data_IF_112239580213
#
_entry.id   IF_112239580213
#
_cell.length_a   1.000
_cell.length_b   1.000
_cell.length_c   1.000
_cell.angle_alpha   90.00
_cell.angle_beta   90.00
_cell.angle_gamma   90.00
#
_symmetry.space_group_name_H-M   'P 1'
#
loop_
_entity.id
_entity.type
_entity.pdbx_description
1 polymer ?
#
# COMPACT_ATOMS: atom_id res chain seq x y z
N UNK A 1 10.06 53.85 -2.72
CA UNK A 1 9.62 53.29 -1.94
C UNK A 1 10.46 51.26 -2.67
N UNK A 2 11.69 51.59 -2.21
CA UNK A 2 11.94 50.16 -2.95
C UNK A 2 11.81 48.88 -2.45
N UNK A 3 10.68 48.04 -3.17
CA UNK A 3 10.27 46.73 -2.78
C UNK A 3 11.25 46.23 -2.00
N UNK A 4 11.12 45.20 -0.94
CA UNK A 4 12.19 44.61 -0.78
C UNK A 4 11.47 43.28 -1.12
N UNK A 5 12.83 42.56 -2.20
CA UNK A 5 12.80 41.39 -2.55
C UNK A 5 12.43 40.66 -1.12
N UNK A 6 11.41 39.26 -1.89
CA UNK A 6 11.45 38.26 -0.48
C UNK A 6 12.78 37.59 0.20
N UNK A 7 12.51 37.45 1.08
CA UNK A 7 13.96 36.86 1.49
C UNK A 7 14.04 35.39 1.11
N UNK A 8 15.46 34.55 1.34
CA UNK A 8 14.79 33.03 0.93
C UNK A 8 14.35 32.05 1.37
N UNK A 9 13.40 31.36 1.27
CA UNK A 9 12.22 30.35 2.15
C UNK A 9 13.76 29.87 2.86
N UNK A 10 13.20 29.21 4.01
CA UNK A 10 14.33 28.49 5.24
C UNK A 10 14.35 27.20 3.85
N UNK A 11 15.81 26.78 4.82
CA UNK A 11 16.52 25.55 3.95
C UNK A 11 15.55 24.47 3.94
N UNK A 12 15.79 23.24 3.16
CA UNK A 12 14.91 22.35 2.80
C UNK A 12 15.57 21.30 3.91
N UNK A 13 14.74 20.22 4.87
CA UNK A 13 15.32 19.57 5.60
C UNK A 13 16.29 18.27 4.84
N UNK A 14 17.16 17.47 5.29
CA UNK A 14 17.81 16.57 5.02
C UNK A 14 16.97 15.20 4.56
N UNK A 15 17.59 14.58 3.41
CA UNK A 15 16.65 13.50 3.60
C UNK A 15 17.01 12.43 4.28
N UNK A 16 16.16 11.31 4.41
CA UNK A 16 16.18 10.10 4.83
C UNK A 16 17.08 9.25 4.44
N UNK A 17 18.25 8.42 5.30
CA UNK A 17 18.63 7.46 4.22
C UNK A 17 18.42 5.96 4.41
N UNK A 18 18.73 5.67 2.97
CA UNK A 18 17.72 4.28 2.81
C UNK A 18 18.74 3.49 3.22
N UNK A 19 17.64 2.20 3.66
CA UNK A 19 18.02 1.28 4.18
C UNK A 19 18.76 0.05 3.82
N UNK A 20 19.40 -0.15 4.79
CA UNK A 20 20.58 -1.49 3.75
C UNK A 20 19.29 -2.90 2.72
N UNK A 21 19.90 -3.29 2.04
CA UNK A 21 19.51 -4.83 1.54
C UNK A 21 19.91 -5.79 2.26
N UNK A 22 19.14 -6.83 2.85
CA UNK A 22 19.58 -7.89 3.59
C UNK A 22 20.55 -8.94 2.80
N UNK A 23 21.15 -9.39 3.52
CA UNK A 23 21.83 -10.22 2.93
C UNK A 23 21.46 -11.88 2.49
N UNK A 24 21.50 -12.56 1.23
CA UNK A 24 21.57 -13.61 1.05
C UNK A 24 21.48 -14.84 1.65
N UNK A 25 20.91 -15.79 2.05
CA UNK A 25 20.97 -16.99 3.06
C UNK A 25 22.07 -17.64 2.41
N UNK A 26 23.20 -18.41 2.19
CA UNK A 26 23.83 -19.82 2.10
C UNK A 26 23.32 -21.05 1.62
N UNK A 27 23.86 -21.12 0.49
CA UNK A 27 23.42 -22.55 -0.44
C UNK A 27 24.25 -23.63 1.09
N UNK A 28 23.74 -24.77 0.50
CA UNK A 28 23.75 -25.84 1.23
C UNK A 28 24.72 -26.71 -0.08
N UNK A 29 24.82 -27.83 0.36
CA UNK A 29 26.47 -28.93 -0.52
C UNK A 29 25.84 -30.09 -1.19
N UNK A 30 25.74 -30.85 -0.75
CA UNK A 30 25.35 -32.39 -0.68
C UNK A 30 23.89 -32.34 -0.41
N UNK A 31 24.03 -32.27 1.23
CA UNK A 31 22.86 -32.38 1.74
C UNK A 31 22.72 -30.96 2.94
N UNK A 32 21.66 -30.82 3.26
CA UNK A 32 21.45 -29.33 4.06
C UNK A 32 20.41 -28.67 3.91
N UNK A 33 19.57 -27.54 4.39
CA UNK A 33 18.74 -26.91 3.82
C UNK A 33 19.58 -25.52 3.76
N UNK A 34 19.19 -24.47 2.44
CA UNK A 34 19.38 -23.55 2.12
C UNK A 34 19.61 -22.51 3.58
N UNK A 35 20.30 -21.59 3.46
CA UNK A 35 20.26 -20.31 4.56
C UNK A 35 18.75 -19.47 4.22
N UNK A 36 18.81 -18.81 5.68
CA UNK A 36 17.70 -17.70 5.94
C UNK A 36 18.28 -16.66 5.24
N UNK A 37 17.69 -16.13 4.64
CA UNK A 37 17.75 -14.34 3.83
C UNK A 37 18.19 -13.46 5.16
N UNK A 38 18.25 -12.42 5.17
CA UNK A 38 18.42 -11.62 5.71
C UNK A 38 17.16 -10.16 5.77
N UNK A 39 16.97 -9.69 6.43
CA UNK A 39 15.76 -8.59 6.61
C UNK A 39 16.59 -7.79 6.38
N UNK A 40 15.67 -6.72 5.03
CA UNK A 40 16.19 -5.25 4.56
C UNK A 40 15.50 -4.54 5.90
N UNK A 41 16.81 -3.24 5.79
CA UNK A 41 16.61 -2.18 6.66
C UNK A 41 15.76 -1.40 6.59
N UNK A 42 15.18 -0.69 7.56
CA UNK A 42 14.54 0.40 7.20
C UNK A 42 14.78 1.73 7.07
N UNK A 43 14.50 2.49 5.97
CA UNK A 43 14.43 3.54 5.66
C UNK A 43 14.18 4.81 6.66
N UNK A 44 15.25 5.33 6.79
CA UNK A 44 15.57 6.44 7.49
C UNK A 44 14.74 7.64 7.85
N UNK A 45 14.47 7.97 8.81
CA UNK A 45 13.61 9.51 9.11
C UNK A 45 14.31 10.46 8.62
N UNK A 46 13.85 11.89 7.84
CA UNK A 46 14.11 12.44 6.91
C UNK A 46 14.02 14.10 8.11
N UNK A 47 14.74 14.77 8.05
CA UNK A 47 15.16 16.10 8.86
C UNK A 47 13.96 16.86 8.67
N UNK A 48 12.94 17.61 9.52
CA UNK A 48 12.05 18.86 9.75
C UNK A 48 13.23 20.34 8.75
N UNK A 49 12.09 20.88 7.55
CA UNK A 49 12.79 22.11 6.90
C UNK A 49 13.10 22.98 7.91
N UNK A 50 14.21 24.20 7.79
CA UNK A 50 14.17 25.11 8.51
C UNK A 50 12.85 26.27 8.80
N UNK A 51 12.78 26.62 9.85
CA UNK A 51 11.78 27.94 10.33
C UNK A 51 12.24 28.77 9.08
N UNK A 52 10.70 29.48 8.45
CA UNK A 52 11.06 30.68 7.88
C UNK A 52 11.34 31.71 8.58
N UNK A 53 11.85 32.95 7.65
CA UNK A 53 12.05 34.37 8.59
C UNK A 53 10.52 34.38 8.71
N UNK A 54 9.98 36.37 9.35
CA UNK A 54 8.85 36.64 9.43
C UNK A 54 8.40 36.56 8.37
N UNK A 55 6.76 36.31 8.49
CA UNK A 55 5.88 36.30 6.78
C UNK A 55 6.15 35.32 6.09
N UNK A 56 6.87 34.15 5.96
CA UNK A 56 7.26 33.26 4.82
C UNK A 56 7.66 32.41 5.65
N UNK A 57 7.18 31.22 4.49
CA UNK A 57 6.58 29.79 5.03
C UNK A 57 8.25 29.64 5.17
N UNK A 58 8.67 28.03 6.63
CA UNK A 58 9.57 27.66 6.65
C UNK A 58 9.86 26.23 5.73
N UNK A 59 11.32 26.35 5.25
CA UNK A 59 11.37 25.13 4.20
C UNK A 59 10.79 23.76 4.70
N UNK A 60 10.25 23.55 3.34
CA UNK A 60 10.15 22.05 3.10
C UNK A 60 10.73 20.87 4.09
N UNK A 61 10.36 20.01 4.94
CA UNK A 61 11.10 18.17 5.31
C UNK A 61 11.27 17.78 4.09
N UNK A 62 12.83 17.22 4.50
CA UNK A 62 13.14 16.55 3.78
C UNK A 62 12.24 14.69 3.53
N UNK A 63 12.59 14.40 2.18
CA UNK A 63 12.03 12.90 2.19
C UNK A 63 12.15 12.02 3.13
N UNK A 64 11.89 10.80 3.58
CA UNK A 64 12.39 9.86 4.14
C UNK A 64 12.93 9.13 3.36
N UNK A 65 13.79 8.05 3.60
CA UNK A 65 14.54 6.76 3.41
C UNK A 65 13.92 5.41 2.67
N UNK A 66 14.50 5.11 1.83
CA UNK A 66 13.75 3.92 1.11
C UNK A 66 13.87 2.69 2.19
N UNK A 67 12.92 2.16 2.22
CA UNK A 67 13.20 0.77 3.02
C UNK A 67 13.97 -0.03 1.89
N UNK A 68 15.36 -0.92 2.58
CA UNK A 68 16.15 -2.08 2.21
C UNK A 68 15.24 -3.52 1.79
N UNK A 69 15.47 -4.12 0.71
CA UNK A 69 15.04 -5.01 0.11
C UNK A 69 15.50 -6.26 1.46
N UNK A 70 14.19 -7.41 1.51
CA UNK A 70 14.84 -8.73 1.81
C UNK A 70 15.60 -9.80 1.35
N UNK A 71 16.57 -10.46 1.73
CA UNK A 71 18.08 -11.04 1.35
C UNK A 71 16.94 -12.01 1.01
N UNK A 72 17.57 -13.02 -0.28
CA UNK A 72 16.76 -14.26 -0.77
C UNK A 72 17.36 -15.05 0.33
N UNK A 73 16.35 -16.23 0.08
CA UNK A 73 17.12 -17.69 0.95
C UNK A 73 17.57 -17.92 0.21
N UNK A 74 18.34 -18.99 0.68
CA UNK A 74 19.65 -19.99 0.50
C UNK A 74 18.68 -21.18 -0.14
N UNK A 75 19.12 -21.62 -1.28
CA UNK A 75 19.17 -23.22 -2.00
C UNK A 75 19.90 -24.17 -1.22
N UNK A 76 19.04 -25.10 -0.89
CA UNK A 76 18.88 -25.94 -0.39
C UNK A 76 20.37 -26.83 -1.08
N UNK A 77 20.55 -27.96 -0.73
CA UNK A 77 21.98 -29.33 -1.05
C UNK A 77 21.39 -30.03 -2.10
N UNK A 78 22.42 -30.77 -2.93
CA UNK A 78 21.85 -31.67 -4.15
C UNK A 78 20.62 -33.00 -3.86
N UNK A 79 21.32 -33.23 -2.76
CA UNK A 79 20.16 -34.89 -3.06
C UNK A 79 19.17 -34.22 -1.60
N UNK A 80 19.46 -34.03 -0.40
CA UNK A 80 18.33 -33.51 0.21
C UNK A 80 18.23 -32.39 1.35
N UNK A 81 17.10 -31.67 1.43
CA UNK A 81 17.12 -30.34 2.11
C UNK A 81 16.62 -29.26 1.58
N UNK A 82 15.26 -28.43 2.78
CA UNK A 82 14.63 -27.45 2.22
C UNK A 82 15.30 -25.79 1.71
N UNK A 83 14.60 -25.41 1.32
CA UNK A 83 15.07 -24.01 0.96
C UNK A 83 15.25 -22.99 2.20
N UNK A 84 16.26 -22.21 1.80
CA UNK A 84 15.78 -21.39 3.09
C UNK A 84 14.56 -20.36 3.03
N UNK A 85 14.32 -20.11 4.41
CA UNK A 85 13.36 -18.60 3.55
C UNK A 85 13.76 -17.55 3.85
N UNK A 86 12.91 -16.71 2.63
CA UNK A 86 13.62 -14.96 2.63
C UNK A 86 13.58 -14.37 3.92
N UNK A 87 13.92 -13.04 3.37
CA UNK A 87 13.96 -12.02 4.40
C UNK A 87 12.94 -10.81 3.75
N UNK A 88 12.03 -10.23 5.28
CA UNK A 88 11.38 -8.96 4.77
C UNK A 88 12.15 -8.13 4.38
N UNK A 89 11.29 -7.08 3.33
CA UNK A 89 11.66 -6.13 2.87
C UNK A 89 11.66 -5.09 4.23
N UNK A 90 12.41 -3.73 4.31
CA UNK A 90 12.60 -2.94 5.47
C UNK A 90 11.28 -1.66 5.07
N UNK A 91 10.33 -1.29 5.92
CA UNK A 91 9.84 -0.09 6.09
C UNK A 91 10.51 0.88 5.33
N UNK A 92 9.66 2.16 5.16
CA UNK A 92 10.03 3.02 4.20
C UNK A 92 10.12 4.43 5.46
N UNK A 93 10.89 5.04 5.17
CA UNK A 93 10.94 6.36 6.14
C UNK A 93 9.89 7.39 5.96
N UNK A 94 9.79 8.40 7.37
CA UNK A 94 8.86 8.99 7.43
C UNK A 94 9.39 10.25 6.62
N UNK A 95 8.71 11.23 6.42
CA UNK A 95 9.09 12.26 5.58
C UNK A 95 9.41 13.69 6.97
N UNK A 96 10.26 14.25 6.91
CA UNK A 96 10.41 15.37 8.23
C UNK A 96 10.01 16.78 7.94
N UNK A 97 8.75 16.55 6.71
CA UNK A 97 8.25 18.28 7.22
C UNK A 97 7.57 18.54 6.14
N UNK A 98 6.74 19.62 6.52
CA UNK A 98 5.80 20.01 5.28
C UNK A 98 6.03 19.80 3.73
N UNK A 99 4.47 19.00 3.36
CA UNK A 99 4.63 18.57 2.25
C UNK A 99 5.14 17.62 1.36
N UNK A 100 6.24 16.71 2.08
CA UNK A 100 6.94 16.00 1.39
C UNK A 100 6.14 14.62 1.80
N UNK A 101 6.66 13.87 0.95
CA UNK A 101 6.04 12.41 0.75
C UNK A 101 6.48 11.16 1.97
N UNK A 102 6.17 10.25 2.05
CA UNK A 102 6.77 9.54 3.20
C UNK A 102 7.56 8.36 1.60
N UNK A 103 8.38 7.45 1.94
CA UNK A 103 9.41 7.06 0.43
C UNK A 103 8.87 5.15 1.23
N UNK A 104 9.27 4.40 -0.17
CA UNK A 104 8.40 3.22 -0.82
C UNK A 104 9.14 2.11 0.28
N UNK A 105 8.02 0.98 1.04
CA UNK A 105 8.80 0.07 1.59
C UNK A 105 9.58 -0.66 0.26
N UNK A 106 10.34 -1.62 0.96
CA UNK A 106 11.26 -2.61 0.68
C UNK A 106 10.62 -3.80 0.03
N UNK A 107 10.87 -4.50 -1.66
CA UNK A 107 10.64 -5.23 -1.42
C UNK A 107 10.82 -6.55 -0.14
N UNK A 108 10.06 -7.93 -0.05
CA UNK A 108 10.71 -9.27 0.53
C UNK A 108 11.56 -10.08 -0.55
N UNK A 109 12.34 -10.67 0.02
CA UNK A 109 13.45 -11.61 -0.51
C UNK A 109 12.34 -12.84 -1.39
N UNK A 110 12.71 -13.44 -2.14
CA UNK A 110 12.47 -14.71 -2.49
C UNK A 110 13.07 -16.18 -1.87
N UNK A 111 12.04 -16.88 -1.93
CA UNK A 111 12.33 -18.37 -1.26
C UNK A 111 13.35 -19.06 -1.88
N UNK A 112 14.27 -19.58 -0.76
CA UNK A 112 15.40 -20.80 -1.05
C UNK A 112 14.66 -21.62 -2.29
N UNK A 113 15.28 -22.38 -3.40
CA UNK A 113 14.65 -23.56 -3.49
C UNK A 113 15.22 -24.72 -2.98
N UNK A 114 14.56 -25.64 -3.00
CA UNK A 114 14.38 -27.10 -2.15
C UNK A 114 15.57 -28.13 -2.86
N UNK A 115 16.36 -28.59 -2.48
CA UNK A 115 17.51 -29.62 -3.17
C UNK A 115 16.93 -30.51 -4.09
N UNK A 116 17.51 -30.86 -5.13
CA UNK A 116 17.00 -31.17 -6.48
C UNK A 116 16.41 -32.52 -6.45
N UNK A 117 16.33 -33.63 -5.59
CA UNK A 117 15.53 -34.64 -5.13
C UNK A 117 14.63 -34.67 -4.18
N UNK A 118 15.04 -34.12 -2.97
CA UNK A 118 14.09 -34.16 -1.68
C UNK A 118 14.17 -32.90 -1.01
N UNK A 119 13.14 -32.20 -0.94
CA UNK A 119 13.14 -30.87 -0.32
C UNK A 119 11.95 -30.00 -0.97
N UNK A 120 11.26 -29.08 0.50
CA UNK A 120 10.58 -28.02 0.38
C UNK A 120 11.04 -26.90 -0.33
N UNK A 121 10.60 -26.20 -0.78
CA UNK A 121 11.02 -24.35 -1.16
C UNK A 121 11.23 -24.11 -0.06
N UNK A 122 11.92 -22.60 -0.55
CA UNK A 122 11.62 -21.71 1.30
C UNK A 122 10.64 -20.66 1.19
N UNK A 123 9.82 -20.22 2.40
CA UNK A 123 8.77 -19.05 2.14
C UNK A 123 9.64 -17.94 1.81
N UNK A 124 8.81 -16.96 0.67
CA UNK A 124 9.40 -15.89 0.03
C UNK A 124 9.04 -14.82 1.63
N UNK A 125 9.51 -14.13 1.72
CA UNK A 125 9.86 -12.85 2.37
C UNK A 125 8.69 -11.32 2.18
N UNK A 126 8.02 -10.84 3.08
CA UNK A 126 7.20 -10.04 2.70
C UNK A 126 7.48 -8.84 2.52
N UNK A 127 6.75 -7.64 1.94
CA UNK A 127 6.96 -6.44 1.24
C UNK A 127 6.77 -5.68 2.71
N UNK A 128 7.72 -4.58 2.97
CA UNK A 128 7.69 -3.60 3.76
C UNK A 128 6.37 -2.75 3.64
N UNK A 129 6.50 -2.23 4.63
CA UNK A 129 5.18 -0.91 4.39
C UNK A 129 5.89 0.31 3.51
N UNK A 130 5.33 0.92 3.38
CA UNK A 130 5.33 2.68 2.68
C UNK A 130 5.53 3.31 4.00
N UNK A 131 6.30 4.64 3.82
CA UNK A 131 6.48 5.82 5.13
C UNK A 131 5.29 6.67 4.80
N UNK A 132 5.15 7.34 6.04
CA UNK A 132 3.85 7.90 6.06
C UNK A 132 4.64 9.48 5.54
N UNK A 133 3.64 10.40 4.96
CA UNK A 133 3.96 11.39 4.24
C UNK A 133 4.02 12.52 5.54
N UNK A 134 4.36 13.68 5.75
CA UNK A 134 4.76 14.58 7.02
C UNK A 134 3.12 15.70 6.70
N UNK A 135 2.52 16.22 7.69
CA UNK A 135 1.86 17.56 7.91
C UNK A 135 2.40 18.66 6.85
N UNK A 136 1.60 19.23 6.40
CA UNK A 136 1.94 20.82 6.02
C UNK A 136 2.12 21.52 7.15
N UNK A 137 2.77 22.51 6.69
CA UNK A 137 2.77 23.81 7.58
C UNK A 137 1.92 24.77 7.42
N UNK A 138 1.14 25.40 8.36
CA UNK A 138 0.40 26.20 8.52
C UNK A 138 0.66 27.50 7.67
N UNK A 139 -0.74 28.24 7.28
CA UNK A 139 0.28 29.63 6.17
C UNK A 139 0.14 30.57 7.00
N UNK A 140 1.37 31.63 7.08
CA UNK A 140 1.46 33.00 7.59
C UNK A 140 0.39 33.85 7.81
N UNK A 141 0.18 34.40 9.15
CA UNK A 141 -0.74 35.54 9.47
C UNK A 141 -0.72 36.96 8.28
N UNK A 142 -1.50 37.80 7.94
CA UNK A 142 -1.37 38.76 6.91
C UNK A 142 -2.35 40.06 7.82
N UNK A 143 -1.87 41.29 7.92
CA UNK A 143 -2.19 42.19 8.17
C UNK A 143 -3.32 43.17 7.39
N UNK A 144 -2.60 43.25 6.18
CA UNK A 144 -3.19 44.07 4.88
C UNK A 144 -3.69 43.25 3.74
N UNK A 145 -3.37 42.28 3.34
CA UNK A 145 -2.72 41.53 2.35
C UNK A 145 -3.69 40.06 2.51
N UNK A 146 -4.13 38.99 1.47
CA UNK A 146 -4.56 37.65 1.37
C UNK A 146 -3.58 37.19 2.71
N UNK A 147 -4.24 36.49 3.65
CA UNK A 147 -3.21 35.49 4.45
C UNK A 147 -2.60 34.31 3.85
N UNK A 148 -1.46 33.79 4.26
CA UNK A 148 -0.69 32.44 3.57
C UNK A 148 -1.69 31.43 3.38
N UNK A 149 -2.25 31.07 2.31
CA UNK A 149 -2.58 29.46 2.13
C UNK A 149 -1.85 28.10 3.29
N UNK A 150 -2.60 27.73 3.60
CA UNK A 150 -1.96 26.15 4.41
C UNK A 150 -1.35 25.43 3.24
N UNK A 151 0.20 24.91 3.66
CA UNK A 151 0.58 23.43 2.47
C UNK A 151 -0.07 22.23 2.02
N UNK A 152 0.14 22.09 1.46
CA UNK A 152 -0.57 20.54 0.99
C UNK A 152 0.25 19.78 1.92
N UNK A 153 -0.78 18.87 2.65
CA UNK A 153 0.27 17.68 3.22
C UNK A 153 1.12 16.08 2.01
N UNK A 154 1.77 16.01 2.71
CA UNK A 154 2.71 15.16 2.41
C UNK A 154 1.74 13.90 1.96
N UNK A 155 2.35 13.13 0.87
CA UNK A 155 1.57 11.61 -0.20
C UNK A 155 2.45 10.84 0.98
N UNK A 156 1.95 9.64 1.24
CA UNK A 156 2.33 7.88 1.96
C UNK A 156 3.07 7.40 1.11
N UNK A 157 4.01 6.83 1.44
CA UNK A 157 4.85 6.24 0.64
C UNK A 157 4.25 4.45 0.00
N UNK A 158 4.87 4.19 -1.01
CA UNK A 158 4.16 2.72 -1.47
C UNK A 158 5.01 1.59 -0.58
N UNK A 159 3.74 0.50 -0.58
CA UNK A 159 4.29 -0.62 0.25
C UNK A 159 5.32 -1.30 -0.86
N UNK A 160 6.03 -2.05 -0.58
CA UNK A 160 6.69 -2.98 -1.27
C UNK A 160 6.11 -4.70 -1.73
N UNK A 161 6.56 -4.53 -2.67
CA UNK A 161 6.38 -6.32 -2.76
C UNK A 161 6.51 -6.96 -2.16
N UNK A 162 5.60 -8.44 -1.99
CA UNK A 162 5.79 -9.84 -1.53
C UNK A 162 6.96 -10.33 -2.18
N UNK A 163 7.90 -11.26 -2.14
CA UNK A 163 8.75 -12.20 -2.61
C UNK A 163 8.02 -13.01 -3.15
N UNK A 164 8.28 -13.95 -4.29
CA UNK A 164 7.96 -15.32 -4.54
C UNK A 164 8.78 -16.33 -3.92
N UNK A 165 7.67 -17.63 -3.66
CA UNK A 165 8.23 -18.56 -2.98
C UNK A 165 9.35 -19.48 -3.98
N UNK A 166 10.38 -20.03 -2.95
CA UNK A 166 10.99 -21.10 -3.71
C UNK A 166 10.24 -22.33 -4.24
N UNK A 167 10.77 -23.20 -5.20
CA UNK A 167 10.20 -24.01 -5.90
C UNK A 167 11.16 -25.80 -4.95
N UNK A 168 10.13 -26.27 -5.06
CA UNK A 168 10.00 -27.90 -4.10
C UNK A 168 10.87 -28.55 -5.21
N UNK A 169 11.58 -29.38 -4.14
CA UNK A 169 12.48 -30.52 -5.30
C UNK A 169 12.28 -31.09 -6.10
N UNK A 170 12.74 -31.84 -7.10
CA UNK A 170 12.38 -32.24 -8.29
C UNK A 170 11.43 -33.91 -8.19
N UNK A 171 11.88 -34.46 -6.94
CA UNK A 171 11.16 -36.07 -7.17
C UNK A 171 9.81 -35.56 -6.18
N UNK A 172 10.20 -35.13 -4.91
CA UNK A 172 9.44 -34.41 -3.79
C UNK A 172 9.41 -33.22 -2.88
N UNK A 173 8.70 -32.65 -2.94
CA UNK A 173 8.82 -31.12 -2.46
C UNK A 173 7.47 -30.16 -2.85
N UNK A 174 7.49 -29.70 -1.73
CA UNK A 174 6.29 -28.35 -1.84
C UNK A 174 6.65 -27.03 -2.53
N UNK A 175 6.06 -26.40 -3.23
CA UNK A 175 6.32 -24.84 -3.24
C UNK A 175 6.30 -23.68 -2.13
N UNK A 176 7.13 -23.24 -1.43
CA UNK A 176 7.19 -21.96 -0.63
C UNK A 176 6.08 -21.18 -0.83
N UNK A 177 5.62 -20.54 0.19
CA UNK A 177 4.70 -19.85 -0.12
C UNK A 177 4.85 -18.50 -0.31
N UNK A 178 3.69 -17.91 -1.31
CA UNK A 178 4.37 -16.41 -1.68
C UNK A 178 4.88 -15.25 -0.52
N UNK A 179 5.18 -13.95 -0.58
CA UNK A 179 4.97 -12.76 0.52
C UNK A 179 4.24 -12.12 0.51
N UNK A 180 4.18 -11.54 1.47
CA UNK A 180 2.92 -10.50 1.59
C UNK A 180 3.18 -9.26 1.16
N UNK A 181 2.36 -8.54 0.38
CA UNK A 181 2.92 -7.13 -0.23
C UNK A 181 2.34 -6.41 1.06
N UNK A 182 3.38 -5.55 1.31
CA UNK A 182 3.58 -4.58 2.25
C UNK A 182 2.07 -3.44 2.31
N UNK A 183 2.00 -2.38 3.18
CA UNK A 183 0.69 -1.74 3.47
C UNK A 183 1.65 -0.61 2.65
N UNK A 184 0.67 0.76 1.69
CA UNK A 184 0.78 1.61 1.44
C UNK A 184 0.92 2.62 2.55
N UNK A 185 1.48 3.29 2.93
CA UNK A 185 1.99 4.66 3.54
C UNK A 185 0.59 5.77 4.00
N UNK A 186 0.69 6.48 5.04
CA UNK A 186 -0.48 7.06 4.63
C UNK A 186 0.12 8.45 4.64
N UNK A 187 -1.44 9.53 3.51
CA UNK A 187 -1.03 10.54 3.49
C UNK A 187 -1.23 11.75 4.64
N UNK A 188 -1.14 12.77 4.93
CA UNK A 188 -1.16 13.47 6.36
C UNK A 188 -1.87 14.69 5.61
N UNK A 189 -1.86 15.26 6.92
CA UNK A 189 -3.21 16.98 6.71
C UNK A 189 -2.29 17.38 6.05
N UNK A 190 -3.56 18.43 5.21
CA UNK A 190 -3.01 19.99 5.18
C UNK A 190 -2.55 20.75 5.94
N UNK A 191 -1.96 21.98 5.70
CA UNK A 191 -1.75 22.90 6.92
C UNK A 191 -2.93 23.77 6.76
N UNK A 192 -3.31 24.08 8.16
CA UNK A 192 -4.14 25.74 8.04
C UNK A 192 -4.05 26.66 7.45
N UNK A 193 -4.64 27.45 6.50
CA UNK A 193 -4.69 28.95 6.11
C UNK A 193 -4.81 30.11 7.36
N UNK A 194 -3.76 30.79 6.83
CA UNK A 194 -3.08 31.58 7.75
C UNK A 194 -4.30 32.77 8.46
N UNK A 195 -4.55 33.32 9.22
CA UNK A 195 -5.20 34.39 10.06
C UNK A 195 -5.18 35.79 9.43
N UNK A 196 -6.21 36.18 8.56
CA UNK A 196 -6.32 37.43 8.05
C UNK A 196 -6.88 38.20 9.21
N UNK A 197 -6.00 39.47 9.44
CA UNK A 197 -5.94 40.39 10.31
C UNK A 197 -6.45 41.87 9.85
N UNK A 198 -7.42 42.61 10.66
CA UNK A 198 -7.56 43.27 9.72
C UNK A 198 -8.00 43.70 8.53
N UNK A 199 -7.67 44.09 7.65
CA UNK A 199 -8.25 43.96 6.40
C UNK A 199 -8.11 42.90 5.69
N UNK A 200 -7.20 42.26 6.00
CA UNK A 200 -6.52 41.04 5.31
C UNK A 200 -7.39 39.66 5.26
N UNK A 201 -7.47 39.17 3.79
CA UNK A 201 -8.30 38.06 3.95
C UNK A 201 -7.42 36.84 4.49
N UNK A 202 -8.69 35.88 5.02
CA UNK A 202 -8.22 34.61 5.84
C UNK A 202 -7.47 33.86 4.22
N UNK A 203 -6.61 32.86 4.88
CA UNK A 203 -5.87 31.93 3.81
C UNK A 203 -6.79 31.04 3.36
N UNK A 204 -6.66 30.38 2.63
CA UNK A 204 -7.19 28.77 2.25
C UNK A 204 -6.51 27.64 3.19
N UNK A 205 -6.91 26.56 3.20
CA UNK A 205 -6.26 25.50 4.49
C UNK A 205 -5.57 24.69 3.00
N UNK A 206 -4.66 24.11 3.01
CA UNK A 206 -4.27 23.10 2.09
C UNK A 206 -4.96 21.64 1.91
N UNK A 207 -5.06 21.24 0.39
CA UNK A 207 -5.12 19.77 0.61
C UNK A 207 -4.81 18.85 1.59
N UNK A 208 -5.56 17.54 1.89
CA UNK A 208 -4.83 16.81 2.70
C UNK A 208 -3.73 15.86 1.65
N UNK A 209 -3.17 14.98 1.75
CA UNK A 209 -2.09 14.27 1.02
C UNK A 209 -2.37 12.85 0.69
N UNK A 210 -2.30 12.29 -0.19
CA UNK A 210 -2.85 10.92 -1.16
C UNK A 210 -2.33 9.94 -0.01
N UNK A 211 -2.83 9.22 0.10
CA UNK A 211 -2.28 7.56 1.14
C UNK A 211 -1.38 6.64 -0.48
N UNK A 212 -0.58 6.01 0.14
CA UNK A 212 0.53 5.13 -0.65
C UNK A 212 -0.33 4.18 -1.33
N UNK A 213 0.20 3.82 -2.47
CA UNK A 213 -0.19 2.34 -3.18
C UNK A 213 0.56 1.32 -1.89
N UNK A 214 -0.46 0.02 -1.97
CA UNK A 214 0.05 -1.22 -1.31
C UNK A 214 0.99 -2.28 -2.30
N UNK A 215 1.87 -2.72 -1.45
CA UNK A 215 2.39 -3.76 -2.23
C UNK A 215 1.45 -4.88 -2.94
N UNK A 216 1.83 -5.60 -3.80
CA UNK A 216 1.32 -7.13 -4.45
C UNK A 216 2.13 -7.89 -3.84
N UNK A 217 1.16 -8.71 -3.49
CA UNK A 217 1.88 -10.30 -3.01
C UNK A 217 2.20 -10.95 -3.98
N UNK A 218 3.32 -11.91 -3.23
CA UNK A 218 4.48 -12.93 -4.13
C UNK A 218 3.57 -14.26 -4.74
N UNK A 219 4.11 -14.38 -5.56
CA UNK A 219 3.87 -16.00 -6.22
C UNK A 219 4.34 -16.80 -5.09
N UNK A 220 3.04 -18.16 -5.02
CA UNK A 220 3.72 -19.01 -4.65
C UNK A 220 4.99 -20.14 -5.81
N UNK A 221 5.47 -20.76 -4.62
CA UNK A 221 6.65 -21.87 -5.23
C UNK A 221 5.53 -23.02 -5.81
N UNK A 222 6.55 -23.41 -7.18
CA UNK A 222 6.25 -24.78 -7.79
C UNK A 222 6.40 -25.80 -7.38
N UNK A 223 5.81 -26.68 -7.08
CA UNK A 223 6.44 -28.10 -6.38
C UNK A 223 7.24 -28.56 -7.66
N UNK A 224 7.86 -29.53 -7.03
CA UNK A 224 8.68 -30.39 -8.40
C UNK A 224 7.92 -31.31 -9.34
N UNK A 225 8.63 -32.25 -9.67
CA UNK A 225 7.61 -33.57 -10.68
C UNK A 225 7.15 -35.13 -10.27
N UNK A 226 7.54 -35.14 -9.24
CA UNK A 226 6.83 -36.40 -8.80
C UNK A 226 5.52 -36.02 -7.92
N UNK A 227 5.96 -35.48 -6.73
CA UNK A 227 4.83 -35.33 -5.75
C UNK A 227 5.17 -33.97 -5.06
N UNK A 228 4.21 -33.17 -4.43
CA UNK A 228 4.10 -31.98 -3.89
C UNK A 228 2.89 -30.99 -4.61
N UNK A 229 2.86 -30.25 -3.71
CA UNK A 229 1.91 -29.19 -3.61
C UNK A 229 2.51 -27.88 -4.25
N UNK A 230 1.56 -27.19 -4.80
CA UNK A 230 2.32 -25.94 -5.15
C UNK A 230 1.98 -24.95 -3.72
N UNK A 231 2.92 -23.96 -3.95
CA UNK A 231 3.17 -22.47 -2.38
C UNK A 231 1.60 -22.25 -2.58
N UNK A 232 1.12 -21.44 -1.35
CA UNK A 232 -0.21 -20.18 -1.50
C UNK A 232 1.04 -19.11 -2.32
N UNK A 233 -0.05 -18.47 -2.93
CA UNK A 233 0.25 -16.72 -3.11
C UNK A 233 0.13 -16.07 -1.49
N UNK A 234 1.04 -15.16 -1.83
CA UNK A 234 0.37 -13.62 -0.62
C UNK A 234 -0.14 -12.73 -0.85
N UNK A 235 -0.84 -12.86 -0.28
CA UNK A 235 -2.00 -11.52 0.02
C UNK A 235 -1.45 -10.41 -0.41
N UNK A 236 -2.22 -9.34 -0.94
CA UNK A 236 -1.72 -8.05 -1.24
C UNK A 236 -1.66 -7.15 0.11
N UNK A 237 -1.07 -6.04 -0.08
CA UNK A 237 -1.54 -5.23 0.73
C UNK A 237 -2.33 -4.06 1.21
N UNK A 238 -3.15 -3.75 2.30
CA UNK A 238 -3.75 -2.73 2.26
C UNK A 238 -3.20 -1.12 2.03
N UNK A 239 -4.16 -0.48 1.34
CA UNK A 239 -3.85 0.72 0.79
C UNK A 239 -3.45 2.23 2.14
N UNK A 240 -2.94 2.96 1.93
CA UNK A 240 -2.85 3.60 2.68
C UNK A 240 -3.80 4.85 2.57
N UNK A 241 -4.06 5.18 3.76
CA UNK A 241 -5.67 6.56 4.19
C UNK A 241 -4.72 7.30 3.30
N UNK A 242 -5.83 8.33 2.66
CA UNK A 242 -5.60 9.98 2.79
C UNK A 242 -5.65 10.94 3.99
N UNK A 243 -4.67 11.72 3.88
CA UNK A 243 -4.95 13.05 5.22
C UNK A 243 -6.00 13.80 4.66
N UNK A 244 -6.43 14.51 6.25
CA UNK A 244 -7.36 15.19 5.81
C UNK A 244 -6.63 16.53 5.46
N UNK A 245 -7.90 17.45 5.01
CA UNK A 245 -7.86 18.99 4.45
C UNK A 245 -7.35 19.74 5.65
N UNK A 246 -6.74 21.23 5.37
CA UNK A 246 -6.39 22.26 6.46
C UNK A 246 -7.66 22.71 6.39
N UNK A 247 -7.68 23.69 7.58
CA UNK A 247 -8.85 24.53 7.85
C UNK A 247 -8.75 25.80 7.22
N UNK A 248 -9.92 26.47 7.07
CA UNK A 248 -9.44 27.72 5.95
C UNK A 248 -9.19 28.70 6.90
N UNK A 249 -8.21 29.82 6.91
CA UNK A 249 -7.89 30.98 7.95
C UNK A 249 -9.28 31.46 8.33
N UNK A 250 -9.41 32.20 9.82
CA UNK A 250 -10.40 32.84 10.22
C UNK A 250 -9.72 34.66 9.86
N UNK A 251 -10.64 35.16 9.96
CA UNK A 251 -10.74 36.68 9.92
C UNK A 251 -11.60 37.30 11.18
N UNK A 252 -10.77 37.42 12.30
CA UNK A 252 -11.31 37.68 13.69
C UNK A 252 -11.65 39.29 13.71
N UNK A 253 -11.40 40.25 13.44
CA UNK A 253 -11.43 41.39 13.35
C UNK A 253 -12.88 41.94 12.44
N UNK A 254 -13.12 41.14 11.89
CA UNK A 254 -14.59 41.99 11.11
C UNK A 254 -14.77 43.10 10.04
N UNK A 255 -12.95 43.56 9.37
CA UNK A 255 -13.12 44.41 8.45
C UNK A 255 -13.06 43.19 7.26
N UNK A 256 -12.14 42.37 7.04
CA UNK A 256 -12.38 41.63 5.70
C UNK A 256 -13.33 40.89 6.16
N UNK A 257 -14.15 40.93 5.11
CA UNK A 257 -15.41 39.85 4.46
C UNK A 257 -15.36 38.03 4.43
N UNK A 258 -14.27 38.13 3.81
CA UNK A 258 -14.02 36.62 3.12
C UNK A 258 -12.92 35.43 3.96
N UNK A 259 -13.54 35.06 5.20
CA UNK A 259 -12.44 33.98 5.73
C UNK A 259 -12.32 32.77 4.68
N UNK A 260 -11.09 32.35 4.65
CA UNK A 260 -10.38 31.18 3.92
C UNK A 260 -11.29 30.01 3.52
N UNK A 261 -11.38 29.35 2.71
CA UNK A 261 -12.17 27.82 2.68
C UNK A 261 -11.42 26.74 2.50
N UNK A 262 -12.03 25.59 3.29
CA UNK A 262 -11.19 24.68 3.80
C UNK A 262 -10.47 24.02 2.49
N UNK A 263 -9.41 23.17 3.25
CA UNK A 263 -8.78 22.21 2.14
C UNK A 263 -9.25 21.32 1.47
N UNK A 264 -9.07 20.43 0.81
CA UNK A 264 -9.71 19.07 0.46
C UNK A 264 -9.09 18.41 0.78
N UNK A 265 -9.56 17.02 1.21
CA UNK A 265 -9.36 15.39 1.65
C UNK A 265 -8.34 15.10 0.76
N UNK A 266 -7.49 14.09 1.13
CA UNK A 266 -6.37 13.54 -0.14
C UNK A 266 -7.33 12.07 0.07
N UNK A 267 -7.08 11.64 -1.48
CA UNK A 267 -7.71 10.10 -1.38
C UNK A 267 -6.88 9.50 -0.94
N UNK A 268 -7.36 8.03 -0.56
CA UNK A 268 -6.61 6.76 -0.71
C UNK A 268 -5.69 6.47 -1.52
N UNK A 269 -4.40 5.46 -1.68
CA UNK A 269 -3.64 4.88 -2.37
C UNK A 269 -4.82 3.37 -2.80
N UNK A 270 -3.78 3.09 -4.07
CA UNK A 270 -4.55 1.87 -4.10
C UNK A 270 -4.01 0.26 -3.55
N UNK A 271 -5.02 -0.66 -3.24
CA UNK A 271 -4.62 -1.95 -2.60
C UNK A 271 -3.61 -2.79 -3.32
N UNK A 272 -2.95 -3.38 -2.95
CA UNK A 272 -2.40 -4.36 -3.81
C UNK A 272 -2.75 -5.78 -3.88
N UNK A 273 -2.52 -6.74 -5.35
CA UNK A 273 -3.29 -7.72 -5.81
C UNK A 273 -2.72 -8.88 -5.03
N UNK A 274 -3.63 -9.68 -4.47
CA UNK A 274 -2.97 -11.01 -3.79
C UNK A 274 -1.86 -11.90 -5.22
N UNK A 275 -0.92 -12.53 -4.68
CA UNK A 275 -0.36 -13.38 -5.59
C UNK A 275 -0.98 -14.85 -6.13
N UNK A 276 -0.68 -14.75 -7.08
CA UNK A 276 -1.30 -16.27 -7.58
C UNK A 276 -0.28 -17.44 -6.64
N UNK A 277 -1.59 -18.69 -6.32
CA UNK A 277 -0.93 -19.57 -6.13
C UNK A 277 0.64 -20.86 -6.96
N UNK A 278 1.50 -21.65 -6.43
CA UNK A 278 1.89 -22.18 -7.37
C UNK A 278 1.44 -23.62 -7.72
N UNK A 279 1.62 -23.84 -8.78
CA UNK A 279 1.69 -25.04 -9.30
C UNK A 279 2.18 -26.46 -8.02
N UNK A 280 1.10 -27.41 -8.37
CA UNK A 280 1.54 -28.44 -7.82
C UNK A 280 2.74 -29.70 -9.12
N UNK A 281 2.96 -30.40 -8.47
CA UNK A 281 3.98 -31.61 -9.45
C UNK A 281 3.33 -32.04 -10.33
N UNK A 282 3.95 -32.45 -10.98
CA UNK A 282 2.66 -32.73 -12.63
C UNK A 282 2.30 -34.24 -12.48
N UNK A 283 3.03 -35.28 -11.50
CA UNK A 283 1.69 -36.22 -11.02
C UNK A 283 1.33 -36.72 -9.79
N UNK A 284 1.35 -36.28 -8.69
CA UNK A 284 0.53 -36.08 -7.49
C UNK A 284 1.01 -34.91 -6.69
N UNK A 285 0.04 -33.78 -6.47
CA UNK A 285 -0.35 -32.81 -5.96
C UNK A 285 -1.40 -31.94 -6.19
N UNK A 286 -1.93 -31.20 -5.20
CA UNK A 286 -2.82 -29.58 -4.84
C UNK A 286 -2.34 -28.64 -5.16
N UNK A 287 -2.53 -27.80 -6.49
CA UNK A 287 -2.19 -26.44 -6.54
C UNK A 287 -2.16 -25.79 -5.48
N UNK A 288 -1.60 -24.39 -5.19
CA UNK A 288 -1.45 -23.63 -4.25
C UNK A 288 -2.52 -22.70 -4.14
N UNK A 289 -3.06 -22.21 -3.15
CA UNK A 289 -4.20 -21.32 -3.11
C UNK A 289 -3.76 -19.87 -4.05
N UNK A 290 -4.57 -19.35 -4.41
CA UNK A 290 -4.02 -17.80 -4.57
C UNK A 290 -4.21 -16.77 -3.37
N UNK A 291 -3.62 -15.74 -3.19
CA UNK A 291 -3.17 -14.83 -2.01
C UNK A 291 -4.73 -14.05 -2.21
N UNK A 292 -5.15 -13.30 -1.24
CA UNK A 292 -6.26 -12.35 -1.17
C UNK A 292 -6.05 -11.07 -1.69
N UNK A 293 -6.42 -10.69 -2.70
CA UNK A 293 -6.25 -9.00 -2.51
C UNK A 293 -6.53 -7.87 -1.08
N UNK A 294 -5.64 -6.77 -1.06
CA UNK A 294 -5.73 -6.00 -0.06
C UNK A 294 -6.62 -5.00 -0.18
N UNK A 295 -7.11 -5.09 1.09
CA UNK A 295 -8.54 -3.80 1.29
C UNK A 295 -8.04 -2.04 0.89
N UNK A 296 -9.05 -1.53 0.45
CA UNK A 296 -8.66 0.21 0.63
C UNK A 296 -8.77 0.85 1.95
N UNK A 297 -8.61 1.69 2.13
CA UNK A 297 -8.47 2.29 2.73
C UNK A 297 -9.63 3.72 3.24
N UNK A 298 -9.52 4.54 4.24
CA UNK A 298 -10.70 5.90 4.03
C UNK A 298 -9.91 7.17 3.62
N UNK A 299 -10.54 7.50 2.75
CA UNK A 299 -9.51 8.82 2.32
C UNK A 299 -9.51 10.15 3.46
N UNK A 300 -8.85 11.10 3.16
CA UNK A 300 -9.35 12.31 4.18
C UNK A 300 -10.51 13.01 3.67
N UNK A 301 -11.10 13.42 5.41
CA UNK A 301 -11.82 14.62 5.27
C UNK A 301 -11.68 15.93 5.23
N UNK A 302 -12.71 16.71 4.27
CA UNK A 302 -12.31 17.85 4.11
C UNK A 302 -12.17 18.94 4.80
N UNK A 303 -11.01 19.64 5.08
CA UNK A 303 -10.92 21.01 6.00
C UNK A 303 -12.46 21.58 6.29
N UNK A 304 -12.20 22.40 7.32
CA UNK A 304 -13.74 23.31 7.74
C UNK A 304 -13.09 24.59 7.33
N UNK A 305 -14.23 25.22 6.38
CA UNK A 305 -14.08 26.60 6.30
C UNK A 305 -13.93 27.49 7.23
N UNK A 306 -12.89 28.52 7.10
CA UNK A 306 -12.86 29.51 8.34
C UNK A 306 -13.80 30.58 8.93
N UNK A 307 -13.61 31.39 9.59
CA UNK A 307 -15.14 32.00 10.38
C UNK A 307 -14.70 33.40 10.18
N UNK A 308 -15.80 34.21 10.00
CA UNK A 308 -15.58 35.78 10.52
C UNK A 308 -16.80 36.16 11.66
N UNK A 309 -16.56 35.60 12.95
CA UNK A 309 -16.66 35.39 14.21
C UNK A 309 -18.22 37.28 13.95
N UNK A 310 -17.45 38.17 13.78
CA UNK A 310 -18.29 39.27 14.20
C UNK A 310 -19.33 39.42 13.26
N UNK A 311 -19.63 38.98 11.83
CA UNK A 311 -20.72 38.65 11.17
C UNK A 311 -20.97 37.33 11.36
N UNK A 312 -20.54 36.47 11.40
CA UNK A 312 -21.30 34.71 11.45
C UNK A 312 -21.13 34.44 10.00
N UNK A 313 -20.15 34.93 9.28
CA UNK A 313 -20.08 34.50 8.16
C UNK A 313 -18.85 33.12 8.38
N UNK A 314 -19.17 31.77 7.30
CA UNK A 314 -18.42 31.06 7.88
C UNK A 314 -17.56 30.85 5.82
N UNK A 315 -16.60 30.18 5.62
CA UNK A 315 -16.55 29.88 3.67
C UNK A 315 -16.26 28.79 4.31
N UNK A 316 -16.90 28.14 2.56
CA UNK A 316 -17.10 26.88 2.13
C UNK A 316 -15.86 26.28 3.03
N UNK A 317 -16.48 24.84 3.06
CA UNK A 317 -15.35 23.58 3.77
C UNK A 317 -14.61 22.71 2.66
N UNK A 318 -13.85 22.26 2.59
CA UNK A 318 -12.98 21.37 1.68
C UNK A 318 -13.83 20.29 1.36
N UNK A 319 -13.92 19.47 0.14
CA UNK A 319 -14.74 18.27 -0.27
C UNK A 319 -13.70 16.76 0.58
N UNK A 320 -14.32 16.08 0.58
CA UNK A 320 -13.68 14.85 0.84
C UNK A 320 -12.80 13.82 -0.27
N UNK A 321 -11.76 13.44 0.30
CA UNK A 321 -10.70 12.40 -0.59
C UNK A 321 -11.58 11.33 -1.27
N UNK A 322 -11.57 10.91 -2.21
CA UNK A 322 -12.25 9.83 -2.81
C UNK A 322 -11.47 8.20 -2.49
N UNK A 323 -12.31 7.53 -2.02
CA UNK A 323 -11.62 6.27 -2.06
C UNK A 323 -11.17 5.16 -3.43
N UNK A 324 -9.91 4.56 -2.96
CA UNK A 324 -9.58 3.58 -4.70
C UNK A 324 -9.85 2.63 -4.61
N UNK A 325 -9.84 1.35 -5.38
CA UNK A 325 -10.36 0.19 -5.72
C UNK A 325 -9.24 -0.39 -4.71
N UNK A 326 -9.89 -1.83 -4.50
CA UNK A 326 -9.63 -3.09 -3.19
C UNK A 326 -8.72 -3.60 -4.44
N UNK A 327 -7.69 -4.46 -3.69
CA UNK A 327 -6.82 -5.34 -4.56
C UNK A 327 -7.79 -6.65 -4.92
N UNK A 328 -7.27 -7.15 -6.76
CA UNK A 328 -7.90 -7.92 -7.06
C UNK A 328 -7.00 -9.86 -6.27
N UNK A 329 -8.27 -10.81 -6.21
CA UNK A 329 -7.39 -11.96 -5.58
C UNK A 329 -6.57 -12.71 -6.50
N UNK A 330 -5.08 -13.45 -6.17
CA UNK A 330 -4.87 -14.19 -7.17
C UNK A 330 -5.21 -15.70 -7.21
N UNK A 331 -4.99 -16.09 -8.16
CA UNK A 331 -5.41 -17.01 -8.94
C UNK A 331 -5.06 -18.23 -8.36
N UNK A 332 -5.69 -19.37 -8.00
CA UNK A 332 -5.52 -20.65 -7.53
C UNK A 332 -4.41 -21.40 -8.40
N UNK A 333 -3.48 -22.01 -8.02
CA UNK A 333 -2.34 -23.19 -9.02
C UNK A 333 -3.00 -24.10 -9.27
N UNK A 334 -2.66 -24.54 -10.81
CA UNK A 334 -3.05 -25.74 -11.27
C UNK A 334 -2.63 -27.43 -10.47
N UNK A 335 -3.35 -28.18 -10.49
CA UNK A 335 -2.95 -29.72 -10.38
C UNK A 335 -1.89 -30.02 -11.05
N UNK A 336 -1.53 -31.08 -10.12
CA UNK A 336 -1.13 -32.27 -11.04
C UNK A 336 -1.81 -33.25 -11.93
N UNK A 337 -1.44 -33.91 -12.36
CA UNK A 337 -2.29 -34.93 -12.96
C UNK A 337 -3.15 -35.76 -12.05
N UNK A 338 -2.89 -35.96 -10.91
CA UNK A 338 -4.10 -36.65 -9.43
C UNK A 338 -3.65 -35.67 -8.50
N UNK A 339 -4.64 -34.83 -8.43
CA UNK A 339 -4.61 -33.64 -7.21
C UNK A 339 -5.63 -32.67 -7.81
N UNK A 340 -5.95 -31.82 -6.63
CA UNK A 340 -7.03 -30.52 -6.85
C UNK A 340 -6.37 -29.87 -7.12
N UNK A 341 -7.16 -28.91 -8.20
CA UNK A 341 -6.57 -26.98 -8.31
C UNK A 341 -6.99 -26.92 -7.12
N UNK A 342 -5.65 -25.46 -7.02
CA UNK A 342 -5.77 -24.09 -5.81
C UNK A 342 -7.09 -23.66 -5.61
N UNK A 343 -7.68 -23.17 -4.38
CA UNK A 343 -8.60 -21.92 -4.95
C UNK A 343 -8.36 -20.87 -5.21
N UNK A 344 -8.86 -19.91 -5.96
CA UNK A 344 -8.88 -18.47 -6.31
C UNK A 344 -8.60 -17.77 -4.37
N UNK A 345 -7.88 -16.25 -4.48
CA UNK A 345 -8.12 -15.62 -3.58
C UNK A 345 -9.19 -14.97 -3.36
N UNK A 346 -9.43 -14.23 -2.57
CA UNK A 346 -10.82 -13.29 -2.64
C UNK A 346 -10.28 -11.66 -2.74
N UNK A 347 -10.69 -10.87 -3.33
CA UNK A 347 -10.79 -9.50 -3.60
C UNK A 347 -11.05 -8.60 -2.53
N UNK A 348 -10.23 -8.24 -2.58
CA UNK A 348 -10.62 -6.67 -1.42
C UNK A 348 -11.26 -5.72 -1.16
N UNK A 349 -11.50 -5.27 -0.33
CA UNK A 349 -12.82 -4.17 -0.53
C UNK A 349 -12.38 -3.09 -0.57
N UNK A 350 -13.12 -2.46 -1.44
CA UNK A 350 -12.25 -0.50 -1.86
C UNK A 350 -12.57 0.41 -1.07
N UNK A 351 -11.87 1.26 -1.35
CA UNK A 351 -11.63 2.43 -0.03
C UNK A 351 -12.86 3.42 0.20
N UNK A 352 -13.11 3.65 1.68
CA UNK A 352 -14.18 4.66 1.81
C UNK A 352 -13.75 6.50 1.06
N UNK A 353 -14.55 6.78 0.74
CA UNK A 353 -14.98 7.95 0.70
C UNK A 353 -14.71 8.84 1.64
N UNK A 354 -13.99 9.96 1.85
CA UNK A 354 -13.79 11.08 2.89
C UNK A 354 -15.10 11.91 3.34
N UNK A 355 -15.64 12.30 4.13
CA UNK A 355 -16.78 13.58 4.47
C UNK A 355 -16.13 14.58 3.90
N UNK A 356 -16.78 15.44 3.52
CA UNK A 356 -16.63 16.79 3.36
C UNK A 356 -17.22 17.29 4.50
N UNK A 357 -16.91 18.76 4.62
CA UNK A 357 -16.61 19.53 5.49
C UNK A 357 -18.22 20.32 5.89
N UNK A 358 -18.49 19.92 6.71
CA UNK A 358 -19.90 20.69 6.73
C UNK A 358 -20.74 21.82 6.17
N UNK A 359 -19.90 23.04 6.33
CA UNK A 359 -20.37 23.99 5.26
C UNK A 359 -19.88 23.97 4.06
N UNK A 360 -20.99 23.13 3.17
CA UNK A 360 -20.85 23.28 1.76
C UNK A 360 -19.72 21.82 1.07
N UNK A 361 -18.86 21.73 1.84
CA UNK A 361 -18.17 20.30 1.34
C UNK A 361 -18.97 19.23 0.60
N UNK A 362 -18.70 18.36 0.06
CA UNK A 362 -19.31 17.21 -0.42
C UNK A 362 -18.15 15.77 -0.57
N UNK A 363 -19.01 14.75 -0.05
CA UNK A 363 -17.70 13.92 0.14
C UNK A 363 -17.18 13.08 -0.98
N UNK A 364 -16.28 12.84 -0.52
CA UNK A 364 -15.63 12.05 -1.82
C UNK A 364 -16.04 10.26 -2.08
N UNK A 365 -16.09 9.66 -3.18
CA UNK A 365 -16.70 8.53 -3.62
C UNK A 365 -15.88 7.26 -2.95
N UNK A 366 -16.47 6.37 -3.20
CA UNK A 366 -16.29 5.04 -2.62
C UNK A 366 -15.47 4.57 -4.02
N UNK A 367 -14.49 3.00 -3.63
CA UNK A 367 -13.93 3.17 -4.23
C UNK A 367 -14.62 1.43 -4.85
N UNK A 368 -14.01 0.93 -6.02
CA UNK A 368 -14.38 0.18 -6.08
C UNK A 368 -13.92 -1.75 -5.45
N UNK A 369 -14.84 -3.17 -5.20
CA UNK A 369 -14.19 -3.66 -4.83
C UNK A 369 -13.26 -4.67 -5.55
N UNK A 370 -12.07 -5.03 -5.36
CA UNK A 370 -11.60 -5.48 -6.31
C UNK A 370 -12.09 -7.18 -6.25
N UNK A 371 -11.98 -8.11 -7.64
CA UNK A 371 -12.15 -9.04 -8.30
C UNK A 371 -12.07 -10.62 -7.42
N UNK A 372 -12.72 -11.35 -7.37
CA UNK A 372 -11.51 -12.62 -6.72
C UNK A 372 -10.77 -13.03 -7.74
N UNK A 373 -9.85 -14.07 -7.19
CA UNK A 373 -9.24 -14.65 -8.03
C UNK A 373 -9.94 -16.55 -8.62
N UNK A 374 -9.53 -16.70 -9.77
CA UNK A 374 -9.77 -17.94 -10.79
C UNK A 374 -9.50 -19.13 -9.44
N UNK A 375 -10.21 -19.72 -9.42
CA UNK A 375 -9.85 -21.15 -8.86
C UNK A 375 -8.95 -22.50 -9.76
N UNK A 376 -8.06 -22.66 -9.48
CA UNK A 376 -6.46 -23.91 -10.33
C UNK A 376 -7.66 -25.06 -10.72
N UNK A 377 -6.95 -25.20 -12.16
CA UNK A 377 -7.61 -26.72 -12.97
C UNK A 377 -7.36 -27.81 -12.22
N UNK A 378 -7.86 -28.71 -12.41
CA UNK A 378 -7.36 -30.18 -12.01
C UNK A 378 -7.08 -30.80 -13.56
N UNK A 379 -6.19 -31.66 -13.88
CA UNK A 379 -5.66 -32.62 -14.88
C UNK A 379 -6.53 -34.27 -14.92
N UNK A 380 -6.25 -34.72 -14.60
CA UNK A 380 -6.98 -35.77 -14.68
C UNK A 380 -8.33 -36.77 -13.81
N UNK A 381 -7.37 -36.39 -12.64
CA UNK A 381 -8.10 -36.44 -11.75
C UNK A 381 -7.96 -35.62 -10.98
N UNK A 382 -9.34 -35.17 -9.83
CA UNK A 382 -9.16 -33.99 -8.84
C UNK A 382 -10.15 -33.03 -9.19
N UNK A 383 -10.49 -32.27 -8.37
CA UNK A 383 -11.76 -31.20 -7.82
C UNK A 383 -11.18 -30.28 -8.43
N UNK A 384 -11.42 -29.09 -9.44
CA UNK A 384 -10.91 -28.25 -9.66
C UNK A 384 -11.36 -26.98 -8.53
N UNK A 385 -10.46 -26.26 -8.11
CA UNK A 385 -10.04 -25.16 -7.52
C UNK A 385 -11.45 -24.01 -7.17
N UNK A 386 -11.83 -23.60 -6.01
CA UNK A 386 -13.00 -22.37 -5.94
C UNK A 386 -12.63 -21.42 -6.26
N UNK A 387 -13.54 -20.66 -6.86
CA UNK A 387 -12.95 -18.79 -7.30
C UNK A 387 -13.17 -18.33 -5.79
N UNK A 388 -12.05 -17.47 -5.58
CA UNK A 388 -12.50 -16.26 -4.87
C UNK A 388 -13.23 -15.59 -4.98
N UNK A 389 -14.19 -14.93 -3.63
CA UNK A 389 -15.32 -13.60 -3.83
C UNK A 389 -15.15 -12.21 -4.25
N UNK A 390 -15.77 -11.78 -4.74
CA UNK A 390 -15.12 -10.39 -5.19
C UNK A 390 -15.58 -9.95 -3.41
N UNK A 391 -14.17 -8.32 -3.53
CA UNK A 391 -14.51 -7.53 -2.55
C UNK A 391 -15.99 -6.49 -2.48
N UNK A 392 -16.19 -6.11 -1.41
CA UNK A 392 -17.59 -5.35 -1.19
C UNK A 392 -16.73 -3.84 -1.66
N UNK A 393 -17.94 -3.10 -2.56
CA UNK A 393 -17.40 -1.52 -2.74
C UNK A 393 -17.30 -0.60 -1.57
N UNK A 394 -16.28 0.20 -1.59
CA UNK A 394 -16.21 1.32 -0.30
C UNK A 394 -17.33 2.10 -0.69
N UNK A 395 -17.98 2.66 0.45
CA UNK A 395 -18.87 3.99 1.41
C UNK A 395 -18.23 5.23 0.39
N UNK A 396 -19.37 5.74 -0.17
CA UNK A 396 -18.68 7.70 -0.02
C UNK A 396 -20.16 8.39 -1.04
N UNK A 397 -20.18 8.92 -1.53
CA UNK A 397 -20.76 10.02 -2.06
C UNK A 397 -21.84 9.09 -3.04
N UNK A 398 -20.59 8.67 -3.80
CA UNK A 398 -21.22 7.58 -4.58
C UNK A 398 -20.42 6.38 -3.98
N UNK A 399 -21.00 5.09 -3.50
CA UNK A 399 -20.72 3.85 -3.47
C UNK A 399 -19.88 3.23 -4.44
N UNK A 400 -18.93 2.72 -3.93
CA UNK A 400 -17.70 1.73 -4.56
C UNK A 400 -18.90 0.33 -5.44
N UNK A 401 -18.38 0.06 -7.09
CA UNK A 401 -18.82 -1.30 -6.94
C UNK A 401 -18.73 -2.20 -6.17
N UNK A 402 -19.41 -3.76 -6.13
CA UNK A 402 -18.78 -4.63 -5.33
C UNK A 402 -17.94 -5.41 -6.44
N UNK A 403 -17.11 -6.15 -6.60
CA UNK A 403 -15.82 -7.02 -6.94
C UNK A 403 -16.73 -8.45 -7.44
N UNK A 404 -16.21 -8.75 -8.83
CA UNK A 404 -16.68 -10.05 -9.74
C UNK A 404 -16.38 -11.37 -8.55
N UNK A 405 -16.84 -12.31 -8.30
CA UNK A 405 -16.22 -13.19 -8.05
C UNK A 405 -15.61 -13.98 -8.95
N UNK A 406 -14.56 -14.94 -8.36
CA UNK A 406 -13.64 -15.69 -9.53
C UNK A 406 -14.38 -16.75 -10.30
N UNK A 407 -14.29 -17.42 -11.49
CA UNK A 407 -14.18 -18.67 -12.08
C UNK A 407 -13.63 -19.86 -11.37
N UNK A 408 -14.43 -20.90 -10.79
CA UNK A 408 -13.84 -22.19 -10.48
C UNK A 408 -13.24 -22.30 -11.19
N UNK A 409 -12.03 -23.72 -11.10
CA UNK A 409 -11.11 -24.11 -11.64
C UNK A 409 -12.48 -25.84 -12.61
N UNK A 410 -11.96 -26.52 -13.48
CA UNK A 410 -11.60 -27.39 -14.37
C UNK A 410 -11.71 -28.51 -13.49
N UNK A 411 -12.82 -29.88 -13.21
CA UNK A 411 -12.64 -30.96 -12.95
C UNK A 411 -11.43 -31.21 -13.69
N UNK A 412 -10.41 -32.88 -13.50
CA UNK A 412 -10.20 -33.92 -13.86
C UNK A 412 -11.58 -34.56 -14.90
N UNK A 413 -10.29 -35.12 -15.77
CA UNK A 413 -11.32 -35.19 -17.33
C UNK A 413 -11.71 -36.56 -16.63
N UNK A 414 -11.29 -37.47 -15.90
CA UNK A 414 -11.87 -38.68 -15.42
C UNK A 414 -13.17 -38.06 -14.35
N UNK A 415 -12.27 -37.92 -13.24
CA UNK A 415 -12.79 -37.97 -12.07
C UNK A 415 -12.53 -36.76 -11.40
N UNK A 416 -13.90 -35.97 -10.40
CA UNK A 416 -13.61 -34.62 -10.27
C UNK A 416 -14.93 -33.83 -9.63
N UNK A 417 -14.79 -32.85 -9.20
CA UNK A 417 -15.91 -31.66 -9.32
C UNK A 417 -15.49 -30.58 -9.95
N UNK A 418 -15.86 -29.67 -10.84
CA UNK A 418 -15.63 -28.44 -11.00
C UNK A 418 -15.71 -27.42 -10.05
N UNK A 419 -14.76 -26.67 -9.52
CA UNK A 419 -14.70 -25.93 -8.60
C UNK A 419 -15.92 -25.02 -8.94
N UNK A 420 -16.44 -24.51 -7.43
CA UNK A 420 -17.66 -23.56 -7.20
C UNK A 420 -17.07 -22.08 -7.80
N UNK A 421 -17.83 -21.05 -8.45
CA UNK A 421 -17.77 -20.03 -8.83
C UNK A 421 -17.68 -19.07 -7.66
N UNK A 422 -16.34 -17.84 -7.44
CA UNK A 422 -16.97 -16.90 -6.37
C UNK A 422 -18.30 -15.85 -6.23
N UNK A 423 -18.26 -15.46 -5.48
CA UNK A 423 -19.57 -14.79 -5.19
C UNK A 423 -19.16 -13.27 -5.23
#
# INVERSE_FOLDING_TARGET
QSGRSPGPAGAIGAPGVAGGAGGAGGTAGLFGNGGVGGVGGAGGQASPGAPGPPSQPGGAGGAGGAGGRGGDGGSAGWLSGNGGDAGNGGGGGTAGGAGNGGQFGGDGGTGGRGAVLFGHGGNAGHGGAGGNGAAAGAGGEHVVATAGKGGTGGVGGDGGGGGAGGGGGLLYGNGGAGGNGGAGGAGNSGGDGGTGLNAALGGNGGGGGVGGNAGAGGTGGSAGWLSGNGGAGGSGGNAGAGGAGGKGGDTPNGLAINPGIGGNGGDTGNAGNGGNGGSAARLFGGGGAGGAGGTGSTAGSGGSGGTNPPTGLQAAGGNGGSGHAGGHGGNGGGAGLLGGGGTGGNGGGGGQGGLGAAAGGVDGNGGNGGNGGKGGDAQLVGDGGNGGNGGKGGAGLIAGLDGAGGAGGTRGLIFGNAGTPGQ
#
